data_IF_876266209203
#
_entry.id   IF_876266209203
#
_cell.length_a   1.000
_cell.length_b   1.000
_cell.length_c   1.000
_cell.angle_alpha   90.00
_cell.angle_beta   90.00
_cell.angle_gamma   90.00
#
_symmetry.space_group_name_H-M   'P 1'
#
loop_
_entity.id
_entity.type
_entity.pdbx_description
1 polymer ?
#
# COMPACT_ATOMS: atom_id res chain seq x y z
N UNK A 1 -12.55 -17.71 5.46
CA UNK A 1 -12.36 -16.69 4.92
C UNK A 1 -10.90 -15.61 4.42
N UNK A 2 -9.90 -16.11 3.11
CA UNK A 2 -9.07 -15.52 3.83
C UNK A 2 -8.86 -13.88 3.25
N UNK A 3 -7.66 -13.58 4.49
CA UNK A 3 -7.84 -11.88 3.83
C UNK A 3 -6.22 -11.91 3.06
N UNK A 4 -6.24 -11.07 2.37
CA UNK A 4 -4.77 -10.77 1.87
C UNK A 4 -4.81 -9.07 1.73
N UNK A 5 -3.57 -8.35 2.06
CA UNK A 5 -3.06 -7.37 1.80
C UNK A 5 -2.07 -7.07 0.77
N UNK A 6 -2.01 -5.58 0.52
CA UNK A 6 -0.55 -5.23 -0.42
C UNK A 6 0.50 -6.28 -0.37
N UNK A 7 1.02 -6.53 0.77
CA UNK A 7 2.64 -7.59 1.22
C UNK A 7 1.99 -8.38 0.37
N UNK A 8 1.08 -9.38 0.42
CA UNK A 8 0.51 -10.75 -0.25
C UNK A 8 1.12 -10.34 -1.82
N UNK A 9 0.89 -9.16 -2.64
CA UNK A 9 1.46 -9.46 -4.05
C UNK A 9 2.40 -8.79 -4.11
N UNK A 10 3.52 -8.14 -3.37
CA UNK A 10 5.02 -7.48 -3.34
C UNK A 10 5.87 -8.94 -4.11
N UNK A 11 5.89 -10.16 -4.08
CA UNK A 11 6.58 -10.70 -3.72
C UNK A 11 7.48 -11.52 -5.34
N UNK A 12 6.96 -10.92 -6.23
CA UNK A 12 7.22 -11.48 -7.53
C UNK A 12 8.16 -10.66 -8.84
N UNK A 13 9.60 -10.73 -8.24
CA UNK A 13 10.34 -9.67 -9.26
C UNK A 13 9.91 -9.81 -10.58
N UNK A 14 9.23 -8.73 -11.16
CA UNK A 14 9.55 -8.18 -12.03
C UNK A 14 8.94 -6.89 -12.07
N UNK A 15 9.60 -5.93 -12.78
CA UNK A 15 9.38 -4.25 -12.97
C UNK A 15 9.92 -3.19 -11.73
N UNK A 16 10.52 -2.06 -12.09
CA UNK A 16 10.79 -1.36 -11.82
C UNK A 16 10.00 -0.94 -10.24
N UNK A 17 11.10 -0.94 -9.72
CA UNK A 17 10.94 -0.09 -8.17
C UNK A 17 9.86 1.23 -8.74
N UNK A 18 9.10 1.53 -7.64
CA UNK A 18 8.80 2.66 -8.36
C UNK A 18 9.48 4.18 -7.84
N UNK A 19 9.60 3.66 -6.39
CA UNK A 19 10.41 4.07 -5.21
C UNK A 19 11.55 4.60 -6.22
N UNK A 20 12.23 5.93 -5.64
CA UNK A 20 13.99 6.13 -5.85
C UNK A 20 14.39 6.30 -4.62
N UNK A 21 13.71 5.82 -3.39
CA UNK A 21 14.59 5.64 -2.65
C UNK A 21 14.21 4.72 -1.88
N UNK A 22 15.30 4.04 -0.25
CA UNK A 22 14.94 3.01 -0.23
C UNK A 22 13.70 3.24 0.92
N UNK A 23 13.26 1.65 0.87
CA UNK A 23 11.51 1.36 1.33
C UNK A 23 11.71 2.13 2.83
N UNK A 24 12.96 2.07 3.67
CA UNK A 24 12.85 2.69 4.96
C UNK A 24 12.64 4.08 4.86
N UNK A 25 13.55 4.96 4.23
CA UNK A 25 13.54 6.32 3.98
C UNK A 25 12.08 6.72 3.03
N UNK A 26 11.61 6.44 2.34
CA UNK A 26 10.13 5.94 1.90
C UNK A 26 8.91 6.18 2.74
N UNK A 27 8.89 4.89 4.00
CA UNK A 27 8.17 4.68 4.77
C UNK A 27 8.12 5.70 6.07
N UNK A 28 9.61 5.99 6.34
CA UNK A 28 9.52 7.41 7.10
C UNK A 28 9.13 8.37 6.79
N UNK A 29 9.11 9.07 5.24
CA UNK A 29 9.10 10.01 4.79
C UNK A 29 7.32 9.89 4.66
N UNK A 30 6.54 9.49 4.31
CA UNK A 30 5.28 8.44 4.31
C UNK A 30 4.48 8.99 5.72
N UNK A 31 5.24 8.40 6.68
CA UNK A 31 4.15 8.59 8.38
C UNK A 31 4.87 10.04 8.55
N UNK A 32 5.51 10.61 8.36
CA UNK A 32 5.97 11.91 8.72
C UNK A 32 4.66 13.22 7.79
N UNK A 33 4.18 12.79 6.74
CA UNK A 33 3.65 13.27 6.36
C UNK A 33 1.73 13.22 6.85
N UNK A 34 1.99 12.15 7.52
CA UNK A 34 0.57 11.40 7.99
C UNK A 34 0.60 11.97 9.31
N UNK A 35 1.61 12.17 10.14
CA UNK A 35 1.82 12.39 11.74
C UNK A 35 1.41 14.04 11.39
N UNK A 36 1.83 14.84 10.26
CA UNK A 36 1.65 16.43 10.12
C UNK A 36 -0.67 16.61 9.58
N UNK A 37 -0.62 15.69 8.81
CA UNK A 37 -1.83 15.81 8.52
C UNK A 37 -2.76 15.66 9.48
N UNK A 38 -2.53 14.92 10.94
CA UNK A 38 -3.33 14.34 11.69
C UNK A 38 -3.40 15.04 13.05
N UNK A 39 -2.35 16.26 12.50
CA UNK A 39 -2.00 17.52 13.65
C UNK A 39 -0.55 17.28 14.41
N UNK A 40 0.04 16.02 14.76
CA UNK A 40 1.03 15.74 15.22
C UNK A 40 1.93 16.78 14.98
N UNK A 41 3.17 16.97 15.91
CA UNK A 41 4.40 17.73 16.35
C UNK A 41 5.30 16.66 15.36
N UNK A 42 6.02 17.64 14.22
CA UNK A 42 6.71 17.16 13.59
C UNK A 42 8.24 17.77 13.03
N UNK A 43 7.92 18.89 13.98
CA UNK A 43 9.43 19.47 14.61
C UNK A 43 10.38 19.42 14.29
N UNK A 44 10.89 18.32 15.94
CA UNK A 44 11.92 17.70 16.05
C UNK A 44 12.36 16.66 14.82
N UNK A 45 11.59 16.31 14.07
CA UNK A 45 12.16 15.67 12.70
C UNK A 45 12.76 16.02 11.82
N UNK A 46 11.90 17.27 11.25
CA UNK A 46 12.29 18.25 10.50
C UNK A 46 13.20 19.16 10.77
N UNK A 47 14.26 18.95 11.76
CA UNK A 47 15.21 19.99 11.90
C UNK A 47 16.41 19.29 12.19
N UNK A 48 16.37 17.61 12.21
CA UNK A 48 16.97 16.66 12.11
C UNK A 48 17.29 16.03 10.79
N UNK A 49 16.45 16.23 9.90
CA UNK A 49 16.53 15.84 8.71
C UNK A 49 15.95 17.10 7.69
N UNK A 50 17.26 17.27 7.21
CA UNK A 50 16.87 18.70 6.25
C UNK A 50 16.24 18.27 4.92
N UNK A 51 16.49 17.26 4.47
CA UNK A 51 16.16 16.31 3.09
C UNK A 51 14.62 16.09 3.29
N UNK A 52 14.08 15.70 4.51
CA UNK A 52 12.49 15.48 4.69
C UNK A 52 11.93 16.72 4.42
N UNK A 53 12.61 17.99 4.84
CA UNK A 53 11.78 19.27 5.08
C UNK A 53 11.74 19.61 3.54
N UNK A 54 12.83 19.59 2.74
CA UNK A 54 12.97 19.92 1.15
C UNK A 54 12.03 19.77 0.61
N UNK A 55 11.65 18.18 0.73
CA UNK A 55 10.45 17.61 0.52
C UNK A 55 8.87 17.49 1.07
N UNK A 56 9.13 18.24 2.22
CA UNK A 56 7.61 18.63 2.70
C UNK A 56 7.30 19.77 2.41
N UNK A 57 8.32 20.82 1.64
CA UNK A 57 7.89 21.75 1.50
C UNK A 57 7.81 21.75 -0.23
N UNK A 58 8.06 21.00 -0.83
CA UNK A 58 7.85 20.21 -2.24
C UNK A 58 6.04 20.11 -1.92
N UNK A 59 5.99 19.21 -0.98
CA UNK A 59 4.62 18.46 -1.60
C UNK A 59 3.83 19.90 -1.09
N UNK A 60 4.12 20.93 -0.19
CA UNK A 60 3.09 21.83 0.41
C UNK A 60 3.06 22.47 -0.88
N UNK A 61 3.80 22.91 -1.74
CA UNK A 61 3.85 23.88 -3.27
C UNK A 61 2.95 23.21 -4.17
N UNK A 62 3.17 21.91 -4.58
CA UNK A 62 2.39 21.00 -5.45
C UNK A 62 0.73 20.99 -4.71
N UNK A 63 0.63 20.99 -3.55
CA UNK A 63 -1.34 20.52 -3.60
C UNK A 63 -0.90 21.53 -1.50
N UNK A 64 -1.04 22.77 -1.73
CA UNK A 64 -1.33 23.60 -0.24
C UNK A 64 -2.51 22.87 0.91
N UNK A 65 -3.91 23.25 -0.48
CA UNK A 65 -4.76 22.89 0.41
C UNK A 65 -4.97 21.47 0.79
N UNK A 66 -4.24 20.49 0.84
CA UNK A 66 -4.29 19.07 1.47
C UNK A 66 -3.66 19.49 2.81
N UNK A 67 -2.77 20.18 3.34
CA UNK A 67 -2.33 20.66 4.93
C UNK A 67 -3.55 21.57 5.31
N UNK A 68 -4.67 21.95 4.79
CA UNK A 68 -5.58 22.60 5.54
C UNK A 68 -6.43 22.16 6.14
N UNK A 69 -7.25 22.02 7.55
CA UNK A 69 -7.85 21.45 8.33
C UNK A 69 -9.06 20.89 8.22
N UNK A 70 -9.61 21.67 7.24
CA UNK A 70 -11.16 21.90 6.57
C UNK A 70 -11.59 20.76 5.44
N UNK A 71 -10.57 20.13 5.37
CA UNK A 71 -10.68 19.28 3.80
C UNK A 71 -11.02 17.57 4.63
N UNK A 72 -12.18 17.17 4.08
CA UNK A 72 -12.56 15.91 3.82
C UNK A 72 -11.36 14.90 3.58
N UNK A 73 -10.24 15.06 3.92
CA UNK A 73 -9.49 13.89 3.89
C UNK A 73 -8.96 12.78 5.01
N UNK A 74 -8.87 11.76 4.68
CA UNK A 74 -8.91 10.32 5.49
C UNK A 74 -7.99 10.06 5.25
N UNK A 75 -6.66 10.32 5.97
CA UNK A 75 -5.13 9.74 5.44
C UNK A 75 -5.31 8.39 6.83
N UNK A 76 -4.40 7.08 5.46
CA UNK A 76 -4.40 5.97 6.25
C UNK A 76 -5.72 4.97 6.86
N UNK A 77 -7.02 5.21 5.80
CA UNK A 77 -8.11 4.81 5.57
C UNK A 77 -7.67 3.47 5.34
N UNK A 78 -7.95 2.30 6.22
CA UNK A 78 -8.39 0.64 5.97
C UNK A 78 -9.43 0.72 5.25
N UNK A 79 -9.63 0.43 3.73
CA UNK A 79 -10.96 -0.32 2.97
C UNK A 79 -10.59 -1.75 2.38
N UNK A 80 -11.57 -2.47 2.56
CA UNK A 80 -11.95 -3.84 2.21
C UNK A 80 -12.75 -4.29 1.07
N UNK A 81 -12.13 -5.07 -0.06
CA UNK A 81 -13.20 -5.56 -0.88
C UNK A 81 -13.06 -7.02 -1.22
N UNK A 82 -13.95 -7.33 -1.76
CA UNK A 82 -14.22 -9.38 -1.62
C UNK A 82 -14.10 -9.33 -3.31
N UNK A 83 -13.07 -9.87 -3.27
CA UNK A 83 -12.79 -10.66 -4.53
C UNK A 83 -13.62 -11.82 -5.45
N UNK A 84 -14.77 -11.45 -5.59
CA UNK A 84 -15.81 -12.71 -6.13
C UNK A 84 -15.03 -13.31 -7.52
N UNK A 85 -15.35 -14.27 -7.89
CA UNK A 85 -14.90 -14.86 -9.28
C UNK A 85 -15.79 -16.23 -9.11
N UNK A 86 -16.60 -16.48 -10.93
CA UNK A 86 -16.99 -17.87 -10.66
C UNK A 86 -15.49 -18.58 -11.04
N UNK A 87 -15.55 -19.54 -9.95
CA UNK A 87 -15.31 -20.87 -10.17
C UNK A 87 -16.46 -21.60 -11.07
N UNK A 88 -16.41 -22.49 -12.11
CA UNK A 88 -16.80 -23.16 -12.83
C UNK A 88 -18.35 -24.09 -11.92
N UNK A 89 -19.38 -23.81 -13.18
CA UNK A 89 -20.58 -24.12 -12.04
C UNK A 89 -20.62 -25.80 -11.38
N UNK A 90 -19.90 -26.48 -11.31
CA UNK A 90 -19.74 -27.72 -10.57
C UNK A 90 -19.11 -27.75 -9.29
N UNK A 91 -18.59 -27.00 -9.07
CA UNK A 91 -17.88 -26.58 -7.48
C UNK A 91 -18.81 -25.31 -6.81
N UNK A 92 -19.79 -26.27 -6.03
CA UNK A 92 -20.29 -25.41 -4.80
C UNK A 92 -19.25 -24.82 -4.44
N UNK A 93 -18.67 -24.08 -4.51
CA UNK A 93 -17.72 -22.79 -3.27
C UNK A 93 -18.68 -21.95 -2.87
N UNK A 94 -18.90 -22.11 -1.22
CA UNK A 94 -19.73 -21.16 -0.90
C UNK A 94 -19.62 -19.38 -0.93
N UNK A 95 -20.11 -18.64 -0.83
CA UNK A 95 -20.00 -17.54 -1.18
C UNK A 95 -18.79 -16.85 -0.19
N UNK A 96 -18.46 -17.96 0.77
CA UNK A 96 -17.49 -17.36 2.43
C UNK A 96 -16.39 -17.53 1.97
N UNK A 97 -15.99 -18.35 0.39
CA UNK A 97 -15.14 -18.62 0.40
C UNK A 97 -13.64 -17.91 -0.60
N UNK A 98 -14.06 -16.34 -0.72
CA UNK A 98 -13.79 -15.60 -1.79
C UNK A 98 -12.77 -14.88 -0.84
N UNK A 99 -11.50 -14.38 -1.21
CA UNK A 99 -10.78 -13.51 -0.25
C UNK A 99 -10.79 -12.28 -0.13
N UNK A 100 -10.79 -11.74 0.60
CA UNK A 100 -11.02 -10.21 1.23
C UNK A 100 -9.49 -9.54 0.71
N UNK A 101 -9.86 -8.18 0.42
CA UNK A 101 -8.69 -7.75 -0.16
C UNK A 101 -8.73 -6.54 0.40
N UNK A 102 -7.96 -6.28 1.84
CA UNK A 102 -7.29 -5.04 2.59
C UNK A 102 -6.23 -3.83 2.18
N UNK A 103 -6.53 -2.90 1.54
CA UNK A 103 -5.71 -1.73 1.52
C UNK A 103 -5.74 -0.41 2.68
N UNK A 104 -4.60 -0.06 2.86
CA UNK A 104 -4.62 1.46 3.72
C UNK A 104 -4.16 2.47 2.32
N UNK A 105 -5.24 3.61 2.09
CA UNK A 105 -5.03 4.20 1.44
C UNK A 105 -5.68 5.84 1.94
N UNK A 106 -5.43 6.90 1.35
CA UNK A 106 -5.94 8.54 1.63
C UNK A 106 -6.73 8.54 0.72
N UNK A 107 -7.72 9.11 1.36
CA UNK A 107 -9.24 9.58 0.59
C UNK A 107 -9.51 10.49 0.57
N UNK A 108 -10.12 11.57 -0.43
CA UNK A 108 -10.25 12.98 -0.18
C UNK A 108 -11.58 12.73 -0.81
N UNK A 109 -12.72 13.97 -0.37
CA UNK A 109 -14.41 14.15 -1.05
C UNK A 109 -13.67 15.16 -1.25
N UNK A 110 -14.34 15.16 -3.16
CA UNK A 110 -13.89 16.75 -3.64
C UNK A 110 -15.02 16.55 -4.43
N UNK A 111 -16.27 17.77 -4.43
CA UNK A 111 -16.94 17.93 -5.61
C UNK A 111 -18.15 16.65 -5.27
N UNK A 112 -18.53 15.81 -3.98
CA UNK A 112 -18.83 14.65 -3.60
C UNK A 112 -18.72 13.57 -4.00
N UNK A 113 -17.19 13.49 -4.80
CA UNK A 113 -16.78 12.51 -5.66
C UNK A 113 -15.02 12.12 -4.76
N UNK A 114 -15.48 10.54 -4.66
CA UNK A 114 -14.14 10.12 -3.35
C UNK A 114 -13.32 10.30 -4.44
N UNK A 115 -11.63 10.69 -4.11
CA UNK A 115 -10.66 10.71 -5.34
C UNK A 115 -9.24 10.27 -4.16
N UNK A 116 -8.66 9.16 -4.56
CA UNK A 116 -7.51 8.55 -3.77
C UNK A 116 -5.98 9.68 -3.90
N UNK A 117 -5.46 9.58 -3.00
CA UNK A 117 -4.29 10.42 -2.67
C UNK A 117 -3.14 9.49 -2.28
N UNK A 118 -2.02 9.83 -2.91
CA UNK A 118 -0.75 9.12 -2.72
C UNK A 118 0.82 9.94 -2.90
N UNK A 119 1.24 10.00 -2.01
CA UNK A 119 2.33 10.87 -1.74
C UNK A 119 3.64 9.89 -1.92
N UNK A 120 4.36 10.10 -2.48
CA UNK A 120 6.09 9.41 -2.13
C UNK A 120 7.26 9.87 -3.39
N UNK A 121 8.31 9.40 -2.75
CA UNK A 121 9.71 9.22 -3.50
C UNK A 121 10.53 8.58 -4.57
N UNK A 122 8.92 9.31 -5.72
CA UNK A 122 8.49 8.25 -6.47
C UNK A 122 8.21 8.57 -7.85
N UNK A 123 8.97 7.54 -8.84
CA UNK A 123 8.32 8.08 -10.39
C UNK A 123 6.90 8.22 -10.25
N UNK A 124 6.46 9.45 -11.50
CA UNK A 124 4.93 9.95 -11.20
C UNK A 124 3.55 9.09 -11.89
N UNK A 125 4.02 7.92 -12.09
CA UNK A 125 3.60 6.86 -12.73
C UNK A 125 2.59 5.35 -11.93
N UNK A 126 1.35 5.36 -12.36
CA UNK A 126 0.56 3.96 -11.62
C UNK A 126 1.66 3.02 -10.84
N UNK A 127 1.94 2.34 -10.23
CA UNK A 127 2.25 1.18 -9.98
C UNK A 127 0.93 0.64 -9.78
N UNK A 128 1.60 -0.90 -9.60
CA UNK A 128 0.58 -1.87 -9.19
C UNK A 128 -0.28 -2.17 -7.83
N UNK A 129 0.41 -1.25 -6.74
CA UNK A 129 -0.26 -0.96 -5.24
C UNK A 129 -1.10 0.04 -5.66
N UNK A 130 -0.79 0.95 -6.35
CA UNK A 130 -2.20 1.95 -6.68
C UNK A 130 -3.23 1.67 -7.85
N UNK A 131 -2.83 0.34 -8.35
CA UNK A 131 -4.34 -0.17 -9.34
C UNK A 131 -5.25 -0.68 -7.83
N UNK A 132 -4.77 -2.16 -7.38
CA UNK A 132 -5.20 -2.90 -6.12
C UNK A 132 -5.82 -1.72 -5.51
N UNK A 133 -5.21 -0.45 -4.68
CA UNK A 133 -6.15 0.73 -3.78
C UNK A 133 -7.29 1.37 -4.69
N UNK A 134 -6.40 1.85 -6.04
CA UNK A 134 -8.11 2.29 -6.78
C UNK A 134 -9.07 1.32 -7.08
N UNK A 135 -8.96 -0.25 -7.67
CA UNK A 135 -9.81 -1.35 -7.75
C UNK A 135 -10.55 -1.50 -6.36
N UNK A 136 -9.93 -1.78 -5.30
CA UNK A 136 -10.30 -2.06 -3.51
C UNK A 136 -11.35 -0.80 -3.42
N UNK A 137 -10.73 0.85 -3.56
CA UNK A 137 -11.99 2.04 -3.05
C UNK A 137 -13.16 1.56 -4.27
N UNK A 138 -13.23 1.09 -5.36
CA UNK A 138 -13.99 1.10 -6.69
C UNK A 138 -15.18 0.21 -5.55
N UNK A 139 -15.06 -0.70 -5.55
CA UNK A 139 -15.65 -1.69 -4.48
C UNK A 139 -16.43 -1.30 -3.36
N UNK A 140 -15.29 -1.22 -2.58
CA UNK A 140 -15.56 -0.64 -1.42
C UNK A 140 -16.68 0.15 -1.18
N UNK A 141 -16.21 1.75 -2.14
CA UNK A 141 -17.24 2.67 -1.90
C UNK A 141 -18.43 2.60 -3.23
N UNK A 142 -18.43 1.28 -3.83
CA UNK A 142 -19.66 0.89 -4.75
C UNK A 142 -19.89 1.88 -5.52
N UNK A 143 -19.02 2.42 -5.98
CA UNK A 143 -18.75 3.65 -7.10
C UNK A 143 -18.60 2.93 -8.35
N UNK A 144 -19.23 3.92 -9.38
CA UNK A 144 -18.20 3.41 -10.91
C UNK A 144 -16.97 3.60 -11.08
N UNK A 145 -16.26 2.74 -11.93
CA UNK A 145 -14.69 3.35 -12.14
C UNK A 145 -14.25 4.22 -12.49
N UNK A 146 -14.87 4.83 -13.28
CA UNK A 146 -15.24 5.84 -14.07
C UNK A 146 -15.40 7.72 -13.28
N UNK A 147 -15.69 7.51 -12.27
CA UNK A 147 -15.98 8.25 -11.05
C UNK A 147 -14.67 8.41 -9.90
N UNK A 148 -13.68 7.06 -10.29
CA UNK A 148 -12.59 7.37 -9.55
C UNK A 148 -11.65 7.45 -9.96
N UNK A 149 -10.86 8.40 -9.14
CA UNK A 149 -9.55 9.06 -9.59
C UNK A 149 -8.65 8.91 -8.68
N UNK A 150 -6.73 9.18 -8.87
CA UNK A 150 -5.80 8.97 -8.14
C UNK A 150 -5.02 10.43 -8.60
N UNK A 151 -4.58 10.83 -7.34
CA UNK A 151 -3.93 12.27 -7.48
C UNK A 151 -2.37 11.29 -6.53
N UNK A 152 -1.79 11.11 -7.57
CA UNK A 152 0.00 10.91 -7.30
C UNK A 152 0.93 12.47 -7.10
N UNK A 153 1.15 12.51 -5.62
CA UNK A 153 2.06 13.50 -5.29
C UNK A 153 3.59 12.74 -5.51
N UNK A 154 4.00 13.18 -7.06
CA UNK A 154 5.65 12.06 -6.87
C UNK A 154 6.97 13.38 -6.54
N UNK A 155 7.47 13.18 -5.37
CA UNK A 155 8.48 13.36 -5.28
C UNK A 155 9.76 12.93 -5.88
N UNK A 156 11.05 13.75 -5.85
CA UNK A 156 12.37 13.52 -6.78
C UNK A 156 13.25 13.52 -5.72
N UNK A 157 14.29 13.16 -5.38
CA UNK A 157 15.48 13.54 -5.02
C UNK A 157 16.38 15.10 -5.39
N UNK A 158 16.27 14.73 -6.99
CA UNK A 158 16.89 15.51 -7.66
C UNK A 158 16.28 16.49 -8.92
N UNK A 159 14.85 15.77 -8.73
CA UNK A 159 14.36 16.37 -9.82
C UNK A 159 12.77 17.55 -9.19
N UNK A 160 12.15 18.47 -9.74
CA UNK A 160 10.97 18.89 -9.40
C UNK A 160 10.04 18.20 -9.06
N UNK A 161 9.14 18.23 -8.34
CA UNK A 161 7.93 17.68 -7.53
C UNK A 161 7.07 17.77 -9.13
N UNK A 162 6.23 16.51 -8.51
CA UNK A 162 4.82 16.03 -9.84
C UNK A 162 3.59 16.19 -9.10
N UNK A 163 2.62 16.80 -9.67
CA UNK A 163 1.29 16.50 -9.48
C UNK A 163 0.76 15.61 -10.77
N UNK A 164 0.13 14.29 -10.36
CA UNK A 164 -0.11 13.59 -11.83
C UNK A 164 -1.62 12.78 -11.27
N UNK A 165 -2.80 13.35 -11.97
CA UNK A 165 -3.60 13.12 -11.83
C UNK A 165 -4.41 11.72 -12.65
N UNK A 166 -4.70 10.45 -12.47
CA UNK A 166 -5.01 9.60 -13.12
C UNK A 166 -6.69 9.15 -12.43
N UNK A 167 -7.43 9.31 -13.90
CA UNK A 167 -8.57 8.78 -14.14
C UNK A 167 -8.42 7.09 -14.21
N UNK A 168 -9.27 6.79 -13.30
CA UNK A 168 -9.61 5.33 -13.22
C UNK A 168 -10.92 5.15 -14.56
N UNK A 169 -10.88 3.42 -14.67
CA UNK A 169 -11.89 3.31 -16.15
C UNK A 169 -12.15 2.40 -15.79
N UNK A 170 -13.30 1.40 -16.54
CA UNK A 170 -14.21 0.12 -15.88
C UNK A 170 -12.65 -0.81 -17.24
N UNK A 171 -12.48 -0.65 -18.14
CA UNK A 171 -11.64 -1.77 -18.61
C UNK A 171 -10.12 -2.04 -17.74
N UNK A 172 -9.53 -0.94 -17.31
CA UNK A 172 -8.42 -0.91 -15.64
C UNK A 172 -9.04 -1.71 -14.75
N UNK A 173 -10.28 -1.42 -14.46
CA UNK A 173 -10.98 -2.29 -13.44
C UNK A 173 -10.75 -3.78 -13.81
N UNK A 174 -11.50 -3.93 -14.46
CA UNK A 174 -11.64 -5.39 -15.18
C UNK A 174 -10.48 -5.97 -15.36
N UNK A 175 -9.11 -5.28 -15.61
CA UNK A 175 -7.55 -5.72 -16.09
C UNK A 175 -7.00 -6.05 -14.72
N UNK A 176 -7.48 -5.17 -13.72
CA UNK A 176 -6.88 -5.62 -12.39
C UNK A 176 -7.60 -6.16 -11.91
N UNK A 177 -8.98 -6.84 -11.84
CA UNK A 177 -9.78 -7.79 -11.49
C UNK A 177 -9.37 -9.48 -11.70
N UNK A 178 -8.87 -9.04 -13.32
CA UNK A 178 -8.38 -10.51 -13.67
C UNK A 178 -6.99 -10.63 -13.11
N UNK A 179 -6.26 -9.60 -12.88
CA UNK A 179 -4.86 -9.68 -13.18
C UNK A 179 -4.48 -10.03 -11.38
N UNK A 180 -5.86 -9.56 -10.39
CA UNK A 180 -6.16 -10.07 -8.86
C UNK A 180 -5.80 -11.83 -8.73
N UNK A 181 -7.09 -12.00 -9.66
CA UNK A 181 -7.78 -13.51 -9.85
C UNK A 181 -6.36 -14.12 -10.24
N UNK A 182 -5.94 -14.25 -11.56
CA UNK A 182 -4.88 -14.88 -12.07
C UNK A 182 -3.80 -15.24 -11.00
N UNK A 183 -3.21 -13.99 -9.88
CA UNK A 183 -2.13 -13.82 -8.70
C UNK A 183 -2.75 -15.19 -7.90
N UNK A 184 -3.84 -14.62 -7.22
CA UNK A 184 -4.19 -15.78 -6.35
C UNK A 184 -4.24 -17.46 -6.51
N UNK A 185 -5.19 -17.53 -7.90
CA UNK A 185 -5.05 -18.52 -8.26
C UNK A 185 -3.68 -19.79 -8.68
N UNK A 186 -2.88 -18.49 -8.51
CA UNK A 186 -1.32 -19.16 -9.20
C UNK A 186 -0.74 -19.78 -7.80
N UNK A 187 -0.77 -18.60 -6.92
CA UNK A 187 -0.41 -18.82 -5.29
C UNK A 187 -1.03 -20.19 -5.14
N UNK A 188 -2.44 -20.15 -5.10
CA UNK A 188 -2.82 -21.67 -4.70
C UNK A 188 -2.62 -22.36 -5.43
N UNK A 189 -2.21 -22.72 -6.46
CA UNK A 189 -1.84 -23.93 -7.38
C UNK A 189 -0.17 -24.35 -6.91
N UNK A 190 0.61 -23.42 -6.43
CA UNK A 190 1.92 -23.75 -5.75
C UNK A 190 2.10 -24.29 -4.73
N UNK A 191 1.51 -25.65 -4.20
CA UNK A 191 1.09 -26.31 -3.27
C UNK A 191 2.48 -27.16 -3.31
N UNK A 192 3.21 -27.05 -2.26
CA UNK A 192 3.91 -28.13 -1.86
C UNK A 192 5.11 -28.39 -2.75
N UNK A 193 6.44 -28.62 -3.08
CA UNK A 193 6.99 -29.15 -3.41
C UNK A 193 8.01 -29.20 -1.79
N UNK A 194 8.08 -30.82 -1.07
CA UNK A 194 8.55 -30.50 -0.06
C UNK A 194 10.38 -30.65 -0.21
N UNK A 195 11.02 -30.05 0.00
CA UNK A 195 12.32 -28.94 -0.03
C UNK A 195 13.16 -30.73 0.73
N UNK A 196 13.65 -31.48 -0.09
CA UNK A 196 14.46 -32.25 0.52
C UNK A 196 15.45 -31.34 0.91
N UNK A 197 15.64 -30.82 2.21
CA UNK A 197 16.62 -29.92 3.23
C UNK A 197 16.80 -31.86 3.51
N UNK A 198 17.89 -32.08 3.22
CA UNK A 198 19.22 -33.20 3.80
C UNK A 198 19.44 -32.39 5.02
N UNK A 199 18.80 -32.57 6.25
CA UNK A 199 19.06 -32.65 7.75
C UNK A 199 20.28 -32.88 7.99
N UNK A 200 21.70 -32.25 8.03
CA UNK A 200 22.95 -32.42 8.59
C UNK A 200 21.92 -32.09 10.27
N UNK A 201 21.80 -33.00 11.24
CA UNK A 201 21.68 -32.34 12.32
C UNK A 201 23.14 -32.12 13.09
N UNK A 202 23.33 -31.17 13.54
CA UNK A 202 24.54 -30.41 14.08
C UNK A 202 24.27 -28.85 14.27
N UNK A 203 23.08 -28.19 14.18
CA UNK A 203 23.63 -26.45 14.37
C UNK A 203 22.05 -26.29 15.30
N UNK A 204 21.39 -27.18 15.48
CA UNK A 204 19.74 -26.47 16.65
C UNK A 204 20.16 -27.09 18.15
N UNK A 205 21.72 -27.11 18.47
CA UNK A 205 22.33 -26.71 19.78
C UNK A 205 22.79 -25.76 20.91
N UNK A 206 23.15 -24.60 20.13
CA UNK A 206 23.76 -23.53 20.55
C UNK A 206 22.77 -22.32 19.92
N UNK A 207 22.37 -22.09 20.17
CA UNK A 207 21.26 -20.96 19.99
C UNK A 207 19.93 -21.09 21.13
N UNK A 208 19.72 -22.33 21.78
CA UNK A 208 18.43 -22.31 22.73
C UNK A 208 19.70 -22.11 23.80
N UNK A 209 20.62 -21.77 24.51
CA UNK A 209 21.16 -21.19 25.69
C UNK A 209 21.06 -19.92 25.68
N UNK A 210 20.83 -18.90 25.16
CA UNK A 210 21.07 -17.23 25.23
C UNK A 210 19.73 -16.43 25.57
N UNK A 211 19.07 -17.14 26.33
CA UNK A 211 17.65 -16.14 25.75
C UNK A 211 17.47 -16.22 27.63
N UNK A 212 17.88 -16.57 28.70
CA UNK A 212 18.04 -16.47 30.29
C UNK A 212 18.55 -15.73 30.46
N UNK A 213 19.47 -15.04 30.47
CA UNK A 213 19.56 -13.56 30.96
C UNK A 213 18.83 -12.15 30.88
N UNK A 214 17.69 -12.01 31.19
CA UNK A 214 17.91 -10.16 31.09
C UNK A 214 16.92 -9.79 32.32
N UNK A 215 18.09 -9.71 33.13
CA UNK A 215 17.53 -9.11 34.75
C UNK A 215 16.64 -7.82 34.91
N UNK A 216 14.98 -7.90 35.06
CA UNK A 216 14.54 -7.33 35.25
C UNK A 216 15.33 -5.83 36.57
N UNK A 217 15.10 -4.93 35.31
CA UNK A 217 15.50 -3.81 36.13
C UNK A 217 14.54 -2.90 36.88
N UNK A 218 14.15 -3.48 38.65
CA UNK A 218 13.17 -2.63 38.79
C UNK A 218 13.89 -1.03 39.48
N UNK A 219 12.53 -0.34 39.30
CA UNK A 219 12.68 0.94 39.26
C UNK A 219 13.61 2.01 40.46
#
# INVERSE_FOLDING_TARGET
MKLLTLSDFQSIKSHKSTSLVSSHIQQQFQLLVKQMLIGLPVEPILDNYPQFQQWIVSLKELVPSLFVPHKKLFVDLAITARLAWNLDANNTSSPSSFPLIEVRTNVGIIKRRKHLFEWGIRHSSLSYSDRIKLWVATEHFQVNPDEMQLTVLALHPTKTAQKVVFNWDSKQHKQTKNWLINKITKQTNQSFQPSNVIVNSDTASTLAKSLDEIDEVLL
#
